data_IF_599669713525
#
_entry.id   IF_599669713525
#
_cell.length_a   1.000
_cell.length_b   1.000
_cell.length_c   1.000
_cell.angle_alpha   90.00
_cell.angle_beta   90.00
_cell.angle_gamma   90.00
#
_symmetry.space_group_name_H-M   'P 1'
#
loop_
_entity.id
_entity.type
_entity.pdbx_description
1 polymer ?
#
# COMPACT_ATOMS: atom_id res chain seq x y z
N UNK A 1 -5.32 16.06 -15.39
CA UNK A 1 -6.43 15.20 -15.54
C UNK A 1 -7.92 16.22 -16.22
N UNK A 2 -8.21 15.86 -16.87
CA UNK A 2 -9.45 16.82 -17.29
C UNK A 2 -10.77 16.70 -16.30
N UNK A 3 -11.54 17.59 -15.98
CA UNK A 3 -12.99 17.32 -15.07
C UNK A 3 -13.97 16.34 -15.70
N UNK A 4 -14.09 16.15 -16.42
CA UNK A 4 -15.10 15.13 -17.18
C UNK A 4 -13.56 13.59 -16.75
N UNK A 5 -12.61 13.39 -17.11
CA UNK A 5 -12.17 11.71 -16.60
C UNK A 5 -12.37 12.02 -14.96
N UNK A 6 -12.27 12.62 -14.08
CA UNK A 6 -12.47 12.26 -12.69
C UNK A 6 -13.98 13.06 -12.54
N UNK A 7 -15.12 13.39 -13.40
CA UNK A 7 -16.37 12.70 -13.08
C UNK A 7 -16.56 11.30 -13.23
N UNK A 8 -16.02 10.82 -14.29
CA UNK A 8 -16.06 9.46 -14.66
C UNK A 8 -15.81 8.58 -13.65
N UNK A 9 -14.46 8.85 -13.51
CA UNK A 9 -13.85 7.81 -12.18
C UNK A 9 -14.67 7.62 -10.69
N UNK A 10 -14.74 9.06 -10.54
CA UNK A 10 -15.83 9.30 -8.97
C UNK A 10 -17.06 7.98 -9.24
N UNK A 11 -18.07 7.71 -10.38
CA UNK A 11 -18.89 8.01 -10.97
C UNK A 11 -18.87 6.21 -10.67
N UNK A 12 -17.60 5.88 -11.34
CA UNK A 12 -17.02 4.47 -11.12
C UNK A 12 -17.55 4.32 -9.54
N UNK A 13 -16.15 4.65 -8.80
CA UNK A 13 -15.92 4.57 -7.93
C UNK A 13 -17.08 4.45 -6.55
N UNK A 14 -17.87 5.39 -7.27
CA UNK A 14 -19.57 5.45 -6.16
C UNK A 14 -20.18 3.87 -6.89
N UNK A 15 -20.24 3.81 -8.26
CA UNK A 15 -20.82 1.87 -8.18
C UNK A 15 -20.45 1.06 -7.62
N UNK A 16 -18.60 1.13 -7.45
CA UNK A 16 -18.31 -0.21 -6.90
C UNK A 16 -18.35 -0.09 -5.48
N UNK A 17 -18.56 0.85 -4.73
CA UNK A 17 -19.17 1.48 -3.31
C UNK A 17 -17.81 1.82 -2.21
N UNK A 18 -16.94 2.33 -3.53
CA UNK A 18 -15.60 2.80 -2.42
C UNK A 18 -15.77 3.78 -1.86
N UNK A 19 -16.69 4.90 -2.77
CA UNK A 19 -17.07 6.18 -2.32
C UNK A 19 -18.44 6.71 -1.58
N UNK A 20 -18.53 7.95 -0.77
CA UNK A 20 -19.98 7.88 -0.59
C UNK A 20 -19.97 9.51 -0.72
N UNK A 21 -21.05 10.27 -1.43
CA UNK A 21 -21.31 11.52 -1.84
C UNK A 21 -21.72 12.57 -0.60
N UNK A 22 -21.29 13.03 0.34
CA UNK A 22 -21.93 14.07 1.17
C UNK A 22 -22.29 15.30 0.59
N UNK A 23 -23.57 15.89 0.91
CA UNK A 23 -23.91 16.74 0.62
C UNK A 23 -23.36 18.17 1.43
N UNK A 24 -21.93 19.15 1.26
CA UNK A 24 -21.06 19.76 1.59
C UNK A 24 -21.72 21.58 0.65
N UNK A 25 -23.18 21.79 1.37
CA UNK A 25 -23.66 23.47 1.20
C UNK A 25 -24.11 23.22 -0.35
N UNK A 26 -23.56 23.56 -1.35
CA UNK A 26 -23.59 24.15 -2.71
C UNK A 26 -22.79 22.87 -3.45
N UNK A 27 -22.24 22.44 -2.52
CA UNK A 27 -20.80 21.00 -3.82
C UNK A 27 -21.45 19.82 -2.55
N UNK A 28 -20.99 18.60 -3.60
CA UNK A 28 -21.06 17.59 -3.07
C UNK A 28 -19.09 16.96 -2.44
N UNK A 29 -18.95 16.62 -1.52
CA UNK A 29 -17.71 16.14 -0.84
C UNK A 29 -17.80 14.51 -1.05
N UNK A 30 -16.63 14.24 -1.42
CA UNK A 30 -16.79 12.79 -1.35
C UNK A 30 -15.90 12.03 0.03
N UNK A 31 -16.40 10.81 0.69
CA UNK A 31 -15.72 10.24 1.61
C UNK A 31 -15.57 8.90 1.31
N UNK A 32 -15.21 8.26 1.80
CA UNK A 32 -14.02 6.79 1.73
C UNK A 32 -15.99 6.11 2.42
N UNK A 33 -16.46 4.86 2.06
CA UNK A 33 -17.55 4.27 1.97
C UNK A 33 -17.11 3.25 3.65
N UNK A 34 -16.16 2.68 3.95
CA UNK A 34 -16.04 2.42 5.10
C UNK A 34 -14.41 2.52 5.76
N UNK A 35 -14.28 2.97 6.71
CA UNK A 35 -12.99 3.05 7.70
C UNK A 35 -11.98 1.94 7.29
N UNK A 36 -12.25 1.10 7.38
CA UNK A 36 -11.33 -0.02 7.05
C UNK A 36 -10.99 -0.23 5.46
N UNK A 37 -11.46 0.82 5.09
CA UNK A 37 -10.80 1.30 3.57
C UNK A 37 -10.06 2.10 3.90
N UNK A 38 -10.20 2.90 4.86
CA UNK A 38 -8.74 3.82 4.88
C UNK A 38 -7.67 3.38 5.60
N UNK A 39 -8.17 2.47 6.62
CA UNK A 39 -6.96 1.70 7.56
C UNK A 39 -6.19 0.86 6.39
N UNK A 40 -6.83 -0.07 5.50
CA UNK A 40 -6.22 -0.62 4.53
C UNK A 40 -5.31 0.36 3.51
N UNK A 41 -5.76 1.51 2.64
CA UNK A 41 -4.78 2.33 1.82
C UNK A 41 -4.03 3.12 2.86
N UNK A 42 -4.06 3.12 4.05
CA UNK A 42 -2.76 3.83 5.12
C UNK A 42 -1.97 2.96 5.34
N UNK A 43 -2.27 1.61 5.72
CA UNK A 43 -1.13 0.95 5.53
C UNK A 43 -0.45 0.40 4.45
N UNK A 44 -0.88 0.39 3.17
CA UNK A 44 -0.42 0.02 2.37
C UNK A 44 0.47 1.26 1.72
N UNK A 45 0.05 2.81 2.33
CA UNK A 45 1.09 3.86 2.05
C UNK A 45 1.99 3.50 2.97
N UNK A 46 1.80 3.04 4.23
CA UNK A 46 3.04 2.99 4.83
C UNK A 46 3.96 1.79 4.06
N UNK A 47 3.38 1.12 3.88
CA UNK A 47 4.55 -0.28 3.24
C UNK A 47 4.52 0.41 2.00
N UNK A 48 4.44 1.10 1.02
CA UNK A 48 4.98 1.85 -0.29
C UNK A 48 5.92 2.72 0.31
N UNK A 49 5.80 3.91 1.48
CA UNK A 49 6.58 4.56 1.58
C UNK A 49 7.73 3.73 2.52
N UNK A 50 8.07 3.05 3.29
CA UNK A 50 9.04 2.19 3.76
C UNK A 50 9.43 1.33 3.07
N UNK A 51 9.06 1.19 1.64
CA UNK A 51 10.02 0.45 0.62
C UNK A 51 10.66 1.37 -0.07
N UNK A 52 10.13 2.73 -0.16
CA UNK A 52 10.96 3.95 -1.12
C UNK A 52 12.26 4.16 0.12
N UNK A 53 12.06 3.66 1.28
CA UNK A 53 12.92 4.10 2.49
C UNK A 53 14.14 2.83 2.50
N UNK A 54 13.32 2.10 2.27
CA UNK A 54 14.13 0.22 2.59
C UNK A 54 14.75 0.02 1.08
N UNK A 55 13.82 0.84 -0.03
CA UNK A 55 14.97 0.95 -1.48
C UNK A 55 15.30 2.02 -2.58
N UNK A 56 16.15 2.36 -1.38
CA UNK A 56 17.34 3.15 -2.14
C UNK A 56 18.51 2.22 -2.11
N UNK A 57 18.03 0.84 -2.63
CA UNK A 57 19.02 -0.10 -2.94
C UNK A 57 18.82 0.11 -4.93
N UNK A 58 19.93 1.00 -4.65
CA UNK A 58 20.18 1.58 -6.08
C UNK A 58 21.43 0.81 -6.71
N UNK A 59 21.55 -0.70 -6.00
CA UNK A 59 22.79 -1.56 -6.51
C UNK A 59 21.76 -3.33 -6.37
N UNK A 60 22.45 -3.83 -7.61
CA UNK A 60 21.73 -5.37 -7.76
C UNK A 60 22.08 -6.65 -6.67
N UNK A 61 22.74 -5.80 -5.84
CA UNK A 61 23.34 -6.90 -4.71
C UNK A 61 22.76 -7.43 -3.17
N UNK A 62 21.69 -6.41 -3.00
CA UNK A 62 20.94 -6.58 -1.98
C UNK A 62 20.01 -8.07 -2.29
N UNK A 63 20.50 -9.05 -2.27
CA UNK A 63 19.89 -10.31 -1.72
C UNK A 63 21.02 -11.15 -1.44
N UNK A 64 21.74 -10.82 -0.54
CA UNK A 64 22.27 -12.25 0.16
C UNK A 64 22.76 -11.97 1.50
N UNK A 65 21.58 -12.02 2.46
CA UNK A 65 21.70 -12.15 4.00
C UNK A 65 20.48 -12.59 4.64
N UNK A 66 20.25 -13.70 3.91
CA UNK A 66 19.51 -14.74 5.13
C UNK A 66 19.76 -16.21 4.48
N UNK A 67 20.52 -16.52 5.52
CA UNK A 67 21.26 -17.86 5.23
C UNK A 67 20.78 -17.95 7.05
N UNK A 68 20.01 -18.06 7.95
CA UNK A 68 20.21 -18.51 8.99
C UNK A 68 20.00 -20.28 9.00
N UNK A 69 21.10 -21.12 8.86
CA UNK A 69 21.13 -22.42 9.08
C UNK A 69 21.98 -22.24 10.11
N UNK A 70 21.13 -22.41 11.58
CA UNK A 70 21.97 -22.63 13.14
C UNK A 70 21.41 -24.02 12.88
N UNK A 71 22.20 -25.27 12.34
CA UNK A 71 22.16 -26.43 12.87
C UNK A 71 23.51 -27.36 12.92
N UNK A 72 24.38 -27.15 14.17
CA UNK A 72 24.25 -28.37 15.23
C UNK A 72 25.62 -29.01 14.85
N UNK A 73 26.78 -29.04 15.81
CA UNK A 73 27.68 -30.02 16.05
C UNK A 73 28.57 -30.40 15.53
N UNK A 74 30.33 -29.93 15.73
CA UNK A 74 31.30 -30.58 16.53
C UNK A 74 31.67 -32.07 16.19
N UNK A 75 32.92 -31.79 15.92
CA UNK A 75 33.97 -32.70 15.33
C UNK A 75 34.42 -34.11 16.34
N UNK A 76 34.42 -35.35 15.93
CA UNK A 76 35.25 -36.29 16.69
C UNK A 76 35.98 -36.95 15.52
N UNK A 77 37.25 -37.25 15.33
CA UNK A 77 37.85 -38.31 14.19
C UNK A 77 38.24 -39.53 14.65
N UNK A 78 38.82 -40.42 14.20
CA UNK A 78 39.03 -42.08 14.07
C UNK A 78 40.46 -41.97 13.29
#
# INVERSE_FOLDING_TARGET
VSRQTLSNHLACLRDCGLVVGVPAGRNVRYELSDPKLTHALEDLLGTILTVESVCQCRTPECAAADRTDDATTQEIPA
#
